data_IF_661488205763
#
_entry.id   IF_661488205763
#
_cell.length_a   1.000
_cell.length_b   1.000
_cell.length_c   1.000
_cell.angle_alpha   90.00
_cell.angle_beta   90.00
_cell.angle_gamma   90.00
#
_symmetry.space_group_name_H-M   'P 1'
#
loop_
_entity.id
_entity.type
_entity.pdbx_description
1 polymer ?
#
# COMPACT_ATOMS: atom_id res chain seq x y z
N UNK A 1 -2.94 -11.94 -28.70
CA UNK A 1 -1.90 -12.35 -27.90
C UNK A 1 -1.64 -11.85 -26.81
N UNK A 2 -2.00 -12.56 -25.79
CA UNK A 2 -1.83 -12.69 -24.06
C UNK A 2 0.19 -12.65 -24.35
N UNK A 3 0.95 -12.04 -24.29
CA UNK A 3 2.29 -12.01 -23.80
C UNK A 3 2.14 -12.57 -22.44
N UNK A 4 2.61 -13.80 -22.21
CA UNK A 4 3.34 -13.99 -21.48
C UNK A 4 4.18 -13.50 -20.53
N UNK A 5 3.52 -12.90 -19.56
CA UNK A 5 4.70 -11.86 -18.50
C UNK A 5 5.60 -13.21 -17.81
N UNK A 6 6.82 -13.27 -18.32
CA UNK A 6 7.69 -13.78 -17.02
C UNK A 6 7.28 -13.59 -15.93
N UNK A 7 7.82 -15.15 -15.03
CA UNK A 7 7.08 -15.05 -14.05
C UNK A 7 7.88 -13.87 -12.92
N UNK A 8 7.53 -13.37 -12.28
CA UNK A 8 8.02 -12.26 -11.94
C UNK A 8 7.91 -12.03 -10.42
N UNK A 9 8.60 -11.85 -9.32
CA UNK A 9 8.52 -11.85 -7.81
C UNK A 9 8.44 -10.14 -7.75
N UNK A 10 7.65 -10.10 -6.12
CA UNK A 10 7.36 -8.80 -5.86
C UNK A 10 8.06 -8.53 -4.37
N UNK A 11 8.49 -7.80 -3.88
CA UNK A 11 8.51 -7.57 -2.49
C UNK A 11 7.55 -6.56 -2.15
N UNK A 12 6.75 -6.14 -1.05
CA UNK A 12 5.73 -5.79 -0.21
C UNK A 12 6.53 -5.03 0.91
N UNK A 13 6.80 -4.00 1.14
CA UNK A 13 7.16 -3.47 2.55
C UNK A 13 6.01 -3.42 3.13
N UNK A 14 6.01 -4.30 4.18
CA UNK A 14 4.91 -3.84 5.29
C UNK A 14 5.41 -3.84 7.03
N UNK A 15 6.88 -3.74 6.83
CA UNK A 15 7.71 -3.62 8.17
C UNK A 15 7.50 -2.20 8.89
N UNK A 16 6.97 -0.89 8.88
CA UNK A 16 6.39 0.30 9.30
C UNK A 16 6.03 0.08 10.37
N UNK A 17 6.33 1.06 11.30
CA UNK A 17 5.63 1.41 12.68
C UNK A 17 4.26 2.03 12.59
N UNK A 18 4.10 2.66 11.48
CA UNK A 18 2.89 3.12 11.05
C UNK A 18 2.36 4.37 11.95
N UNK A 19 3.27 5.11 12.61
CA UNK A 19 3.21 6.11 13.86
C UNK A 19 2.52 7.38 13.30
N UNK A 20 2.09 7.98 11.94
CA UNK A 20 0.89 8.09 11.41
C UNK A 20 -0.47 7.72 12.06
N UNK A 21 -0.47 6.88 11.91
CA UNK A 21 -2.13 6.09 11.91
C UNK A 21 -2.16 6.37 13.25
N UNK A 22 -2.11 6.28 14.59
CA UNK A 22 -1.79 6.08 15.53
C UNK A 22 -2.74 7.26 16.20
N UNK A 23 -4.08 6.78 17.17
CA UNK A 23 -4.25 5.60 17.75
C UNK A 23 -4.18 4.20 16.90
N UNK A 24 -4.46 4.18 16.14
CA UNK A 24 -5.14 2.96 15.06
C UNK A 24 -3.98 1.88 15.02
N UNK A 25 -2.71 1.93 14.43
CA UNK A 25 -1.26 1.38 14.32
C UNK A 25 -0.91 0.61 15.95
N UNK A 26 -1.60 0.86 17.08
CA UNK A 26 -1.17 0.49 18.24
C UNK A 26 -2.38 -0.67 18.73
N UNK A 27 -3.29 -0.88 18.13
CA UNK A 27 -3.97 -2.59 17.76
C UNK A 27 -3.87 -3.48 16.39
N UNK A 28 -3.74 -2.74 15.62
CA UNK A 28 -2.94 -3.26 14.51
C UNK A 28 -1.78 -2.86 13.35
N UNK A 29 -1.32 -3.60 12.64
CA UNK A 29 -0.21 -3.31 12.25
C UNK A 29 -0.50 -2.49 11.08
N UNK A 30 -0.06 -1.41 10.44
CA UNK A 30 -0.36 -0.76 9.49
C UNK A 30 -0.89 -1.61 8.32
N UNK A 31 -0.59 -2.85 7.84
CA UNK A 31 -0.64 -3.90 6.43
C UNK A 31 -1.97 -4.79 7.21
N UNK A 32 -2.55 -4.54 8.18
CA UNK A 32 -3.60 -5.37 8.58
C UNK A 32 -4.67 -4.39 9.14
N UNK A 33 -4.68 -3.31 9.15
CA UNK A 33 -5.88 -2.06 9.09
C UNK A 33 -7.04 -2.21 8.00
N UNK A 34 -7.79 -2.67 8.36
CA UNK A 34 -9.20 -2.88 7.40
C UNK A 34 -9.61 -2.04 6.55
N UNK A 35 -9.34 -2.20 5.36
CA UNK A 35 -10.73 -0.71 3.79
C UNK A 35 -11.97 -2.22 3.83
N UNK A 36 -12.29 -1.56 4.05
CA UNK A 36 -14.01 -2.33 4.07
C UNK A 36 -13.99 -3.74 4.17
N UNK A 37 -13.90 -4.19 5.39
CA UNK A 37 -13.45 -5.10 6.31
C UNK A 37 -12.41 -6.53 5.57
N UNK A 38 -11.50 -5.49 4.49
CA UNK A 38 -10.43 -6.19 4.40
C UNK A 38 -9.54 -5.76 4.29
N UNK A 39 -8.24 -6.68 5.27
CA UNK A 39 -7.03 -5.88 5.54
C UNK A 39 -6.31 -5.56 4.49
N UNK A 40 -5.52 -4.22 4.12
CA UNK A 40 -5.24 -3.52 3.38
C UNK A 40 -4.13 -4.31 2.91
N UNK A 41 -3.01 -4.95 3.46
CA UNK A 41 -2.07 -6.90 2.88
C UNK A 41 -3.27 -6.93 1.55
N UNK A 42 -4.31 -7.61 2.24
CA UNK A 42 -5.03 -8.27 1.48
C UNK A 42 -5.37 -7.56 -0.26
N UNK A 43 -5.92 -6.52 0.15
CA UNK A 43 -5.82 -5.82 -1.40
C UNK A 43 -4.90 -5.98 -1.91
N UNK A 44 -3.42 -5.65 -1.77
CA UNK A 44 -2.38 -5.68 -2.32
C UNK A 44 -2.26 -6.95 -2.95
N UNK A 45 -2.23 -7.89 -2.16
CA UNK A 45 -1.72 -9.18 -2.43
C UNK A 45 -2.89 -9.88 -3.53
N UNK A 46 -3.98 -9.82 -3.48
CA UNK A 46 -4.91 -9.85 -4.10
C UNK A 46 -4.65 -9.25 -5.56
N UNK A 47 -4.48 -8.48 -5.64
CA UNK A 47 -4.14 -7.32 -6.81
C UNK A 47 -2.83 -7.88 -7.52
N UNK A 48 -1.95 -7.72 -6.85
CA UNK A 48 -0.43 -8.56 -7.52
C UNK A 48 -0.72 -9.92 -7.85
N UNK A 49 -1.31 -10.68 -6.79
CA UNK A 49 -2.14 -11.94 -7.70
C UNK A 49 -2.98 -12.35 -9.00
N UNK A 50 -4.00 -10.94 -9.10
CA UNK A 50 -4.29 -10.91 -10.10
C UNK A 50 -3.79 -10.33 -11.92
N UNK A 51 -2.66 -9.88 -11.49
CA UNK A 51 -1.55 -9.33 -12.02
C UNK A 51 -0.80 -10.58 -12.62
N UNK A 52 -0.60 -11.78 -12.38
CA UNK A 52 -0.18 -12.92 -12.60
C UNK A 52 1.62 -13.07 -11.72
N UNK A 53 1.44 -12.32 -10.32
CA UNK A 53 2.19 -12.12 -9.32
C UNK A 53 1.86 -13.05 -8.23
N UNK A 54 2.37 -14.22 -8.31
CA UNK A 54 2.15 -15.27 -6.62
C UNK A 54 3.31 -15.32 -5.78
N UNK A 55 4.40 -15.19 -6.46
CA UNK A 55 5.90 -15.08 -5.68
C UNK A 55 5.89 -13.84 -5.26
N UNK A 56 5.91 -13.69 -3.79
CA UNK A 56 5.78 -12.46 -3.26
C UNK A 56 6.42 -12.70 -1.63
N UNK A 57 7.74 -11.76 -1.17
CA UNK A 57 8.42 -11.32 -0.38
C UNK A 57 7.23 -10.36 0.31
N UNK A 58 7.19 -10.47 1.95
CA UNK A 58 6.74 -9.45 3.11
C UNK A 58 7.30 -9.58 4.03
N UNK A 59 8.16 -8.40 4.13
CA UNK A 59 8.61 -8.04 5.41
C UNK A 59 7.53 -7.64 6.04
N UNK A 60 8.19 -7.61 7.83
CA UNK A 60 6.91 -7.48 8.85
C UNK A 60 8.05 -7.08 10.11
N UNK A 61 7.92 -6.19 10.91
CA UNK A 61 8.09 -5.83 11.94
C UNK A 61 7.35 -5.81 13.28
N UNK A 62 6.62 -4.75 13.65
CA UNK A 62 5.61 -4.27 14.49
C UNK A 62 4.30 -5.34 14.28
N UNK A 63 3.82 -5.69 15.58
CA UNK A 63 3.14 -6.73 15.45
C UNK A 63 3.24 -7.73 14.18
N UNK A 64 4.37 -9.00 14.13
CA UNK A 64 4.62 -9.55 13.42
C UNK A 64 3.97 -10.95 13.01
N UNK A 65 3.78 -11.01 14.52
CA UNK A 65 2.46 -12.94 14.22
C UNK A 65 1.20 -12.40 13.95
N UNK A 66 0.44 -11.12 14.00
CA UNK A 66 -0.55 -10.67 13.49
C UNK A 66 -0.36 -11.19 12.32
N UNK A 67 0.85 -10.15 11.54
CA UNK A 67 0.61 -10.44 9.79
C UNK A 67 1.10 -12.11 9.67
N UNK A 68 1.97 -13.08 10.58
CA UNK A 68 1.84 -14.24 9.94
C UNK A 68 0.53 -15.08 10.30
N UNK A 69 -0.16 -14.75 11.22
CA UNK A 69 -1.57 -15.36 11.18
C UNK A 69 -2.14 -14.84 10.23
N UNK A 70 -2.60 -13.69 9.50
CA UNK A 70 -2.94 -13.48 8.38
C UNK A 70 -2.53 -13.93 7.22
N UNK A 71 -1.02 -14.33 6.90
CA UNK A 71 -0.42 -14.69 5.65
C UNK A 71 -0.91 -16.43 5.61
N UNK A 72 -0.94 -16.94 6.76
CA UNK A 72 -1.28 -18.22 6.98
C UNK A 72 -2.74 -18.86 6.72
N UNK A 73 -3.72 -17.72 6.18
CA UNK A 73 -4.91 -17.91 6.58
C UNK A 73 -4.95 -17.91 4.65
N UNK A 74 -4.10 -17.13 3.95
CA UNK A 74 -4.30 -16.62 2.70
C UNK A 74 -4.38 -18.20 1.79
N UNK A 75 -4.85 -17.77 0.17
CA UNK A 75 -4.89 -18.89 -0.55
C UNK A 75 -3.70 -19.46 -0.88
N UNK A 76 -3.66 -20.31 -1.08
CA UNK A 76 -2.44 -21.63 -1.28
C UNK A 76 -1.92 -21.08 -2.69
N UNK A 77 -2.72 -20.75 -3.45
CA UNK A 77 -2.30 -19.86 -4.97
C UNK A 77 -1.23 -18.75 -4.66
N UNK A 78 -1.39 -18.24 -3.57
CA UNK A 78 0.15 -16.82 -3.48
C UNK A 78 1.50 -18.00 -2.22
N UNK A 79 2.41 -17.70 -3.01
CA UNK A 79 3.48 -18.35 -2.51
C UNK A 79 4.41 -16.93 -1.29
N UNK A 80 3.74 -16.90 -0.24
CA UNK A 80 4.44 -15.59 0.26
C UNK A 80 5.46 -16.27 1.40
N UNK A 81 6.64 -15.66 1.02
CA UNK A 81 8.24 -15.71 1.64
C UNK A 81 8.10 -14.50 3.08
N UNK A 82 8.21 -14.76 3.84
CA UNK A 82 8.36 -13.56 5.05
C UNK A 82 9.43 -13.49 5.40
N UNK A 83 9.80 -12.14 5.38
CA UNK A 83 10.98 -11.51 6.43
C UNK A 83 10.72 -11.13 7.48
N UNK A 84 11.02 -11.13 9.16
CA UNK A 84 11.30 -10.36 10.22
C UNK A 84 12.34 -9.75 10.32
N UNK A 85 12.00 -8.16 11.03
CA UNK A 85 12.81 -7.67 10.94
C UNK A 85 13.14 -6.70 12.56
N UNK A 86 13.93 -7.92 12.99
CA UNK A 86 14.08 -7.35 14.89
C UNK A 86 14.02 -6.30 15.22
N UNK A 87 14.93 -4.99 14.43
CA UNK A 87 15.01 -3.79 13.94
C UNK A 87 14.51 -3.38 12.74
N UNK A 88 13.75 -2.56 12.56
CA UNK A 88 13.02 -1.73 10.92
C UNK A 88 14.80 -1.57 10.35
N UNK A 89 14.84 -2.27 9.30
CA UNK A 89 15.91 -1.74 8.28
C UNK A 89 15.69 -0.72 7.25
N UNK A 90 14.63 -0.02 7.03
CA UNK A 90 14.63 0.73 6.08
C UNK A 90 14.52 0.20 4.79
N UNK A 91 13.36 0.97 3.52
CA UNK A 91 13.49 0.41 2.51
C UNK A 91 14.53 -0.62 1.72
N UNK A 92 15.61 -0.55 1.82
CA UNK A 92 16.82 -0.79 0.93
C UNK A 92 17.32 -2.26 1.86
N UNK A 93 17.33 -1.83 3.05
CA UNK A 93 17.43 -3.13 3.93
C UNK A 93 16.13 -3.93 4.26
N UNK A 94 15.47 -3.93 3.90
CA UNK A 94 13.70 -4.32 4.12
C UNK A 94 14.30 -5.15 2.24
N UNK A 95 14.61 -4.88 1.21
CA UNK A 95 14.90 -5.57 -0.23
C UNK A 95 16.12 -6.39 0.41
N UNK A 96 16.94 -5.85 0.96
CA UNK A 96 18.18 -6.84 1.15
C UNK A 96 17.94 -8.32 1.54
N UNK A 97 17.21 -8.22 2.96
CA UNK A 97 16.51 -9.02 3.32
C UNK A 97 15.98 -10.30 2.66
N UNK A 98 15.55 -9.84 1.17
CA UNK A 98 15.58 -10.98 0.33
C UNK A 98 16.13 -11.76 -0.97
N UNK A 99 17.42 -11.37 -0.78
CA UNK A 99 18.51 -12.11 -1.72
C UNK A 99 18.41 -13.44 -2.05
N UNK A 100 18.07 -14.22 -1.01
CA UNK A 100 17.97 -15.37 -1.39
C UNK A 100 16.61 -15.92 -2.55
N UNK A 101 15.61 -15.10 -1.64
CA UNK A 101 14.11 -14.84 -2.17
C UNK A 101 14.54 -14.90 -3.72
N UNK A 102 15.10 -13.39 -4.23
CA UNK A 102 15.36 -12.51 -5.39
C UNK A 102 16.46 -13.99 -6.41
N UNK A 103 16.87 -14.43 -5.80
CA UNK A 103 18.14 -15.27 -6.51
C UNK A 103 17.66 -15.89 -7.35
N UNK A 104 18.61 -15.54 -8.65
CA UNK A 104 18.20 -16.34 -10.60
C UNK A 104 17.05 -15.71 -11.01
N UNK A 105 16.41 -14.56 -10.42
CA UNK A 105 15.54 -13.46 -10.56
C UNK A 105 15.94 -12.30 -11.13
N UNK A 106 15.86 -11.83 -12.64
CA UNK A 106 16.25 -10.88 -13.80
C UNK A 106 15.68 -10.00 -13.19
N UNK A 107 14.85 -9.76 -12.95
CA UNK A 107 13.97 -8.51 -12.33
C UNK A 107 13.40 -8.78 -11.22
N UNK A 108 12.87 -7.92 -10.37
CA UNK A 108 11.61 -7.64 -9.45
C UNK A 108 10.64 -6.50 -9.33
N UNK A 109 9.86 -6.68 -8.97
CA UNK A 109 8.55 -5.53 -8.38
C UNK A 109 9.14 -4.88 -6.89
N UNK A 110 9.45 -3.69 -6.98
CA UNK A 110 8.79 -2.95 -5.24
C UNK A 110 7.34 -2.83 -5.12
N UNK A 111 6.81 -2.84 -4.06
CA UNK A 111 5.40 -2.37 -3.78
C UNK A 111 5.37 -2.02 -2.35
N UNK A 112 5.31 -0.74 -2.29
CA UNK A 112 4.59 0.01 -0.66
C UNK A 112 3.64 -0.92 0.01
N UNK A 113 3.86 -1.35 1.14
CA UNK A 113 2.52 -2.00 1.98
C UNK A 113 1.57 -0.98 2.38
N UNK A 114 1.86 -0.03 1.99
CA UNK A 114 0.53 1.14 2.15
C UNK A 114 -0.17 1.95 1.16
N UNK A 115 -0.26 1.37 0.09
CA UNK A 115 -0.41 1.59 -1.43
C UNK A 115 -1.23 0.44 -1.84
N UNK A 116 -2.91 1.62 -1.62
CA UNK A 116 -4.07 1.39 -3.29
C UNK A 116 -3.71 1.88 -4.61
N UNK A 117 -4.16 1.18 -5.53
CA UNK A 117 -3.89 2.02 -6.91
C UNK A 117 -4.39 0.61 -7.66
N UNK A 118 -5.57 1.07 -8.99
CA UNK A 118 -5.41 0.76 -10.08
C UNK A 118 -4.17 0.88 -11.34
N UNK A 119 -2.95 1.23 -10.69
CA UNK A 119 -2.21 0.73 -11.96
C UNK A 119 -1.48 -0.49 -12.03
N UNK A 120 -1.53 -0.73 -13.57
CA UNK A 120 -1.76 -1.86 -14.21
C UNK A 120 -0.25 -2.43 -14.29
N UNK A 121 0.11 -3.04 -13.03
CA UNK A 121 1.55 -3.39 -12.65
C UNK A 121 2.18 -4.51 -13.98
N UNK A 122 1.15 -5.58 -14.31
CA UNK A 122 1.64 -6.17 -15.66
C UNK A 122 2.12 -5.77 -16.65
N UNK A 123 1.39 -4.58 -17.33
CA UNK A 123 1.79 -3.59 -18.31
C UNK A 123 2.95 -3.00 -18.25
N UNK A 124 3.26 -2.27 -16.90
CA UNK A 124 4.29 -1.73 -16.33
C UNK A 124 5.39 -2.34 -16.28
N UNK A 125 5.73 -3.86 -15.97
CA UNK A 125 6.78 -4.63 -16.01
C UNK A 125 7.31 -4.93 -17.48
N UNK A 126 6.35 -5.11 -18.48
CA UNK A 126 6.55 -5.13 -19.64
C UNK A 126 7.51 -3.93 -20.44
N UNK A 127 6.82 -2.61 -20.34
CA UNK A 127 7.25 -1.59 -19.88
C UNK A 127 8.63 -1.42 -19.78
N UNK A 128 9.00 -2.18 -18.54
CA UNK A 128 9.82 -2.03 -17.84
C UNK A 128 11.57 -2.72 -18.37
N UNK A 129 11.63 -3.64 -18.95
CA UNK A 129 12.33 -4.78 -19.81
C UNK A 129 12.98 -4.14 -21.14
N UNK A 130 12.09 -3.26 -21.34
CA UNK A 130 12.07 -2.41 -22.55
C UNK A 130 12.95 -1.34 -22.31
N UNK A 131 13.05 -0.94 -21.36
CA UNK A 131 14.12 0.12 -20.93
C UNK A 131 15.28 -0.16 -20.53
N UNK A 132 15.86 -1.63 -20.27
CA UNK A 132 17.24 -1.89 -19.86
C UNK A 132 17.90 -1.03 -18.86
N UNK A 133 16.94 -0.49 -17.57
CA UNK A 133 17.52 0.25 -16.72
C UNK A 133 17.70 -1.15 -15.89
N UNK A 134 18.60 -0.19 -14.93
CA UNK A 134 18.77 -1.26 -13.29
C UNK A 134 18.14 -0.77 -12.61
N UNK A 135 16.87 0.42 -12.91
CA UNK A 135 15.81 0.75 -12.04
C UNK A 135 14.77 1.27 -12.38
N UNK A 136 13.26 0.95 -12.97
CA UNK A 136 12.48 2.24 -13.16
C UNK A 136 11.46 2.79 -11.76
N UNK A 137 10.89 3.89 -11.26
CA UNK A 137 9.73 3.77 -10.60
C UNK A 137 9.01 4.42 -11.42
N UNK A 138 7.73 4.02 -10.71
CA UNK A 138 6.49 4.21 -10.83
C UNK A 138 6.35 5.76 -10.54
N UNK A 139 5.57 7.07 -11.39
CA UNK A 139 5.84 8.22 -10.96
C UNK A 139 4.46 8.51 -11.44
N UNK A 140 3.62 10.01 -11.09
CA UNK A 140 2.27 10.29 -11.32
C UNK A 140 2.36 11.71 -10.72
N UNK A 141 1.47 12.56 -11.34
CA UNK A 141 1.09 14.09 -11.14
C UNK A 141 0.65 14.22 -9.60
N UNK A 142 1.28 13.93 -8.64
CA UNK A 142 0.58 14.70 -7.33
C UNK A 142 0.94 15.58 -6.59
N UNK A 143 0.70 17.14 -7.31
CA UNK A 143 1.48 18.15 -6.54
C UNK A 143 1.86 17.80 -5.31
N UNK A 144 1.10 17.61 -3.93
CA UNK A 144 1.23 17.65 -2.47
C UNK A 144 2.70 16.88 -2.66
N UNK A 145 3.43 15.64 -3.63
CA UNK A 145 4.74 14.74 -3.11
C UNK A 145 5.03 14.58 -4.12
N UNK A 146 5.29 15.66 -5.32
CA UNK A 146 6.33 15.82 -6.36
C UNK A 146 7.70 16.30 -5.91
N UNK A 147 8.65 15.63 -5.70
CA UNK A 147 9.62 15.53 -5.31
C UNK A 147 10.74 14.37 -5.45
N UNK A 148 10.46 13.70 -7.20
CA UNK A 148 11.19 13.16 -7.80
C UNK A 148 11.30 14.40 -8.87
N UNK A 149 12.56 14.68 -9.56
CA UNK A 149 12.68 15.21 -10.69
C UNK A 149 13.47 13.79 -11.78
N UNK A 150 12.86 14.44 -12.76
CA UNK A 150 12.86 13.67 -14.37
C UNK A 150 13.56 14.66 -15.69
N UNK A 151 14.87 14.03 -15.72
CA UNK A 151 15.31 14.70 -17.25
C UNK A 151 14.55 14.79 -18.48
N UNK A 152 15.07 15.57 -19.09
CA UNK A 152 14.27 15.25 -20.32
C UNK A 152 14.24 14.27 -21.38
N UNK A 153 15.02 13.40 -21.08
CA UNK A 153 15.12 11.90 -21.53
C UNK A 153 14.02 10.73 -20.97
N UNK A 154 13.74 11.28 -20.19
CA UNK A 154 12.73 9.97 -18.83
C UNK A 154 13.52 9.70 -17.99
N UNK A 155 15.00 9.71 -17.80
CA UNK A 155 16.07 9.53 -16.51
C UNK A 155 15.71 10.03 -15.18
N UNK A 156 15.01 9.79 -13.91
CA UNK A 156 15.04 10.39 -12.91
C UNK A 156 16.96 10.61 -12.16
N UNK A 157 16.37 12.46 -11.98
CA UNK A 157 18.28 12.83 -12.20
C UNK A 157 18.36 13.33 -10.93
N UNK A 158 17.16 13.38 -9.99
CA UNK A 158 17.18 13.95 -8.27
C UNK A 158 16.11 13.33 -7.72
N UNK A 159 16.28 13.18 -6.38
CA UNK A 159 15.06 12.84 -5.39
C UNK A 159 15.15 13.85 -4.33
N UNK A 160 14.00 14.39 -3.64
CA UNK A 160 14.08 15.26 -2.88
C UNK A 160 14.70 16.63 -2.74
N UNK A 161 15.06 16.97 -3.81
CA UNK A 161 15.50 18.57 -4.36
C UNK A 161 17.42 18.10 -3.64
N UNK A 162 18.21 16.97 -3.95
CA UNK A 162 19.21 16.82 -3.36
C UNK A 162 20.56 17.48 -4.21
N UNK A 163 20.46 16.84 -5.01
CA UNK A 163 21.77 16.78 -6.45
C UNK A 163 20.73 18.39 -7.30
N UNK A 164 19.84 18.76 -7.03
CA UNK A 164 19.57 19.91 -8.03
C UNK A 164 20.33 19.96 -9.20
N UNK A 165 19.93 19.30 -10.11
CA UNK A 165 20.70 19.34 -11.52
C UNK A 165 19.79 20.27 -12.40
N UNK A 166 20.44 20.91 -13.07
CA UNK A 166 20.69 22.15 -14.33
C UNK A 166 19.18 22.02 -14.66
N UNK A 167 18.89 20.50 -16.07
CA UNK A 167 18.15 20.35 -16.57
C UNK A 167 16.76 19.52 -16.15
N UNK A 168 15.78 20.11 -15.67
CA UNK A 168 14.70 19.04 -14.86
C UNK A 168 13.39 19.29 -16.04
N UNK A 169 13.01 18.50 -16.55
CA UNK A 169 11.77 18.60 -17.67
C UNK A 169 10.74 18.27 -16.47
N UNK A 170 10.49 17.57 -15.15
CA UNK A 170 9.35 17.28 -14.52
C UNK A 170 9.48 17.19 -12.97
N UNK A 171 8.79 17.20 -12.25
CA UNK A 171 8.80 16.83 -11.01
C UNK A 171 7.34 15.90 -10.94
N UNK A 172 7.57 14.39 -10.16
CA UNK A 172 6.99 14.05 -10.12
C UNK A 172 6.91 13.11 -8.88
N UNK A 173 5.78 12.43 -8.30
CA UNK A 173 5.23 11.69 -7.01
C UNK A 173 5.70 10.53 -7.56
N UNK A 174 6.35 9.65 -6.39
CA UNK A 174 6.89 8.38 -6.35
C UNK A 174 5.55 7.83 -5.75
N UNK A 175 5.22 6.71 -6.53
CA UNK A 175 3.89 5.81 -6.14
C UNK A 175 3.93 4.65 -5.00
N UNK A 176 4.75 4.40 -4.77
CA UNK A 176 5.50 3.10 -3.88
C UNK A 176 5.70 2.37 -4.80
N UNK A 177 6.10 1.88 -6.21
CA UNK A 177 5.85 0.97 -6.87
C UNK A 177 7.27 1.12 -7.99
N UNK A 178 7.93 -0.05 -8.18
CA UNK A 178 9.64 0.23 -8.64
C UNK A 178 9.34 -1.17 -9.48
N UNK A 179 10.45 -1.29 -10.36
CA UNK A 179 10.75 -2.23 -10.96
C UNK A 179 12.20 -2.35 -11.05
N UNK A 180 12.92 -3.22 -10.47
CA UNK A 180 14.41 -3.36 -10.61
C UNK A 180 15.19 -4.54 -11.03
N UNK A 181 15.95 -4.49 -11.85
CA UNK A 181 17.34 -5.77 -12.44
C UNK A 181 17.51 -6.23 -10.46
N UNK A 182 18.16 -7.59 -10.91
CA UNK A 182 18.39 -8.07 -9.67
C UNK A 182 19.78 -7.68 -8.96
N UNK A 183 20.52 -7.10 -9.74
CA UNK A 183 21.74 -6.37 -10.02
C UNK A 183 21.84 -5.38 -8.89
N UNK A 184 20.31 -4.73 -8.24
CA UNK A 184 20.31 -3.11 -7.66
C UNK A 184 20.73 -3.65 -6.29
N UNK A 185 21.02 -5.51 -6.11
CA UNK A 185 21.07 -5.90 -4.70
C UNK A 185 22.73 -5.38 -4.63
N UNK A 186 23.57 -5.52 -5.52
CA UNK A 186 24.96 -4.77 -5.30
C UNK A 186 24.92 -3.46 -4.92
N UNK A 187 24.02 -2.64 -4.74
CA UNK A 187 24.20 -1.57 -4.27
C UNK A 187 23.61 -1.30 -3.00
N UNK A 188 22.99 -2.44 -2.19
CA UNK A 188 22.21 -2.32 -1.06
C UNK A 188 23.48 -2.81 -0.21
N UNK A 189 23.61 -2.63 1.28
CA UNK A 189 24.42 -2.84 2.08
C UNK A 189 23.82 -4.92 2.37
N UNK A 190 25.10 -5.53 2.43
CA UNK A 190 24.73 -6.97 2.52
C UNK A 190 23.68 -7.44 3.97
N UNK A 191 24.31 -6.40 5.33
CA UNK A 191 23.33 -6.56 6.30
C UNK A 191 22.95 -5.06 7.24
N UNK A 192 21.66 -5.29 7.63
CA UNK A 192 21.70 -3.59 8.37
C UNK A 192 21.26 -2.76 7.80
N UNK A 193 20.31 -1.61 8.59
CA UNK A 193 19.34 -0.88 7.61
C UNK A 193 20.26 0.04 7.21
N UNK A 194 19.60 0.12 5.88
CA UNK A 194 19.35 1.02 4.48
C UNK A 194 18.20 1.73 4.36
N UNK A 195 18.19 3.01 3.32
CA UNK A 195 17.09 3.58 2.90
C UNK A 195 17.10 3.63 1.20
N UNK A 196 16.30 3.61 0.47
CA UNK A 196 16.58 3.70 -0.67
C UNK A 196 16.91 4.88 -1.62
N UNK A 197 16.23 5.81 -0.96
CA UNK A 197 16.66 7.14 -1.26
C UNK A 197 18.36 7.73 -1.48
N UNK A 198 18.87 7.27 -0.31
CA UNK A 198 20.72 7.09 -0.82
C UNK A 198 21.33 6.84 -2.04
N UNK A 199 20.49 5.44 -1.73
CA UNK A 199 21.48 4.36 -2.82
C UNK A 199 21.03 5.05 -4.21
N UNK A 200 20.10 5.42 -4.32
CA UNK A 200 19.54 5.69 -5.63
C UNK A 200 20.46 7.41 -6.14
N UNK A 201 20.31 8.17 -4.93
CA UNK A 201 20.97 9.14 -5.20
C UNK A 201 22.55 9.11 -5.57
N UNK A 202 23.33 7.76 -5.06
CA UNK A 202 24.71 7.11 -5.29
C UNK A 202 24.64 6.46 -6.82
N UNK A 203 23.54 5.96 -7.11
CA UNK A 203 23.54 5.47 -8.42
C UNK A 203 23.39 6.54 -9.75
N UNK A 204 22.81 7.80 -9.25
CA UNK A 204 23.27 8.91 -10.34
C UNK A 204 24.25 9.39 -10.31
N UNK A 205 24.52 9.75 -8.95
CA UNK A 205 25.84 10.69 -9.32
C UNK A 205 27.11 9.90 -9.60
N UNK A 206 27.05 8.85 -9.69
CA UNK A 206 27.94 7.23 -10.61
C UNK A 206 28.21 7.80 -12.05
N UNK A 207 26.92 7.79 -12.39
CA UNK A 207 26.56 8.10 -13.94
C UNK A 207 26.54 6.55 -14.88
N UNK A 208 26.88 5.67 -14.27
CA UNK A 208 27.12 4.39 -14.90
C UNK A 208 25.91 3.05 -14.89
N UNK A 209 24.58 3.89 -14.13
CA UNK A 209 23.64 3.27 -14.37
C UNK A 209 22.41 4.12 -14.11
N UNK A 210 21.08 3.59 -14.93
CA UNK A 210 20.38 4.68 -15.58
C UNK A 210 18.73 3.78 -14.33
N UNK A 211 18.42 5.20 -13.86
CA UNK A 211 16.68 4.69 -13.22
C UNK A 211 16.32 5.73 -14.09
N UNK A 212 15.17 4.65 -14.64
CA UNK A 212 13.77 5.19 -15.15
C UNK A 212 12.81 6.11 -14.83
N UNK A 213 11.76 6.82 -15.08
CA UNK A 213 10.71 7.01 -14.87
C UNK A 213 9.78 6.80 -15.35
N UNK A 214 8.50 5.17 -15.22
CA UNK A 214 7.93 5.24 -15.68
C UNK A 214 6.50 6.25 -15.31
N UNK A 215 5.67 7.07 -16.34
CA UNK A 215 4.92 7.84 -15.76
C UNK A 215 3.56 6.95 -15.87
N UNK A 216 2.54 7.21 -15.21
CA UNK A 216 1.29 6.89 -15.06
C UNK A 216 0.55 8.11 -14.62
N UNK A 217 -0.63 8.49 -15.48
CA UNK A 217 -1.00 9.09 -15.25
C UNK A 217 -2.94 8.53 -15.45
N UNK A 218 -3.92 9.01 -14.89
CA UNK A 218 -5.29 8.40 -14.94
C UNK A 218 -5.86 7.27 -13.79
N UNK A 219 -4.72 6.91 -13.27
CA UNK A 219 -4.90 5.90 -12.53
C UNK A 219 -5.42 6.41 -10.99
N UNK A 220 -6.35 5.51 -10.28
CA UNK A 220 -6.18 5.80 -9.27
C UNK A 220 -5.45 5.31 -8.22
N UNK A 221 -4.92 6.35 -7.14
CA UNK A 221 -3.96 6.39 -6.10
C UNK A 221 -4.17 6.80 -4.73
N UNK A 222 -3.95 5.59 -3.44
CA UNK A 222 -3.60 6.33 -2.68
C UNK A 222 -3.05 5.66 -1.73
N UNK A 223 -2.21 6.85 -0.63
CA UNK A 223 -1.19 6.27 0.40
C UNK A 223 -1.90 5.96 1.72
N UNK A 224 -2.41 5.02 2.18
CA UNK A 224 -3.11 5.18 3.47
C UNK A 224 -2.20 5.25 4.47
N UNK A 225 -1.24 6.51 4.97
CA UNK A 225 -0.19 6.78 5.48
C UNK A 225 -0.99 7.40 7.08
N UNK A 226 -2.14 7.72 6.79
CA UNK A 226 -2.37 8.53 8.45
C UNK A 226 -4.08 8.38 8.56
N UNK A 227 -4.25 8.50 10.07
CA UNK A 227 -5.62 8.37 10.36
C UNK A 227 -6.71 9.41 8.86
N UNK A 228 -6.29 10.69 8.96
CA UNK A 228 -7.18 11.33 8.04
C UNK A 228 -7.15 10.32 6.34
N UNK A 229 -6.10 10.29 6.02
CA UNK A 229 -6.03 9.27 4.61
C UNK A 229 -6.95 7.91 4.42
N UNK A 230 -6.90 7.38 5.32
CA UNK A 230 -7.46 6.22 5.89
C UNK A 230 -9.30 6.69 5.49
N UNK A 231 -9.33 7.42 6.76
CA UNK A 231 -11.22 7.86 6.92
C UNK A 231 -11.51 8.54 5.51
N UNK A 232 -10.27 9.40 4.52
CA UNK A 232 -10.38 9.47 3.17
C UNK A 232 -10.69 8.82 2.07
N UNK A 233 -10.24 7.45 2.14
CA UNK A 233 -10.19 6.44 1.49
C UNK A 233 -11.47 5.74 1.42
N UNK A 234 -12.28 5.41 2.60
CA UNK A 234 -13.30 5.02 2.60
C UNK A 234 -14.77 5.87 2.37
N UNK A 235 -15.01 7.10 2.88
CA UNK A 235 -15.40 7.94 2.35
C UNK A 235 -14.85 8.07 0.46
N UNK A 236 -14.36 8.18 -0.16
CA UNK A 236 -14.38 8.31 -1.26
C UNK A 236 -14.88 6.83 -2.11
N UNK A 237 -14.56 5.75 -1.52
CA UNK A 237 -14.82 4.41 -1.76
C UNK A 237 -16.57 4.02 -2.17
N UNK A 238 -16.89 4.78 -0.93
CA UNK A 238 -18.17 4.29 -0.49
C UNK A 238 -19.54 5.60 -1.35
N UNK A 239 -18.68 6.68 -1.55
CA UNK A 239 -19.29 8.01 -2.40
C UNK A 239 -19.32 7.20 -4.11
N UNK A 240 -18.84 5.94 -4.07
CA UNK A 240 -18.28 6.07 -5.91
C UNK A 240 -17.48 6.66 -6.32
N UNK A 241 -16.52 7.64 -5.93
CA UNK A 241 -15.37 8.66 -6.41
C UNK A 241 -14.39 8.01 -6.87
N UNK A 242 -14.26 6.93 -6.75
CA UNK A 242 -12.86 6.10 -6.86
C UNK A 242 -13.06 4.52 -6.93
N UNK A 243 -12.08 4.10 -8.02
CA UNK A 243 -12.33 2.71 -8.61
C UNK A 243 -11.51 1.68 -7.88
N UNK A 244 -10.46 2.37 -6.59
CA UNK A 244 -9.09 1.49 -5.76
C UNK A 244 -9.31 0.21 -5.79
N UNK A 245 -10.63 -0.17 -5.21
CA UNK A 245 -10.97 -1.48 -5.56
C UNK A 245 -11.89 -2.15 -6.24
N UNK A 246 -11.17 -2.11 -8.11
CA UNK A 246 -12.24 -2.71 -8.85
C UNK A 246 -12.78 -3.98 -8.75
N UNK A 247 -12.31 -4.83 -8.14
CA UNK A 247 -12.77 -6.24 -7.52
C UNK A 247 -13.69 -6.37 -6.81
N UNK A 248 -13.60 -5.31 -5.81
CA UNK A 248 -15.40 -4.87 -4.70
C UNK A 248 -16.69 -4.42 -5.12
N UNK A 249 -17.15 -5.24 -5.35
CA UNK A 249 -18.85 -4.54 -5.48
C UNK A 249 -19.02 -3.62 -4.05
N UNK A 250 -19.23 -1.86 -4.82
CA UNK A 250 -19.70 -1.06 -3.83
C UNK A 250 -20.96 -1.05 -3.76
N UNK A 251 -21.68 -0.43 -2.35
CA UNK A 251 -22.74 -0.89 -2.25
C UNK A 251 -22.99 0.76 -2.55
N UNK A 252 -24.73 0.59 -3.17
CA UNK A 252 -24.82 1.68 -4.20
C UNK A 252 -25.36 3.05 -2.64
N UNK A 253 -25.85 2.52 -1.99
CA UNK A 253 -26.48 3.48 -1.08
C UNK A 253 -25.08 3.78 -0.32
N UNK A 254 -23.91 3.69 -0.16
CA UNK A 254 -22.52 4.12 0.14
C UNK A 254 -22.21 3.84 1.40
N UNK A 255 -22.71 2.12 2.41
CA UNK A 255 -22.86 1.78 3.02
C UNK A 255 -22.24 0.07 3.54
N UNK A 256 -21.48 0.12 3.82
CA UNK A 256 -20.57 -1.04 3.87
C UNK A 256 -20.83 -1.90 5.29
N UNK A 257 -21.80 -3.11 5.41
CA UNK A 257 -22.05 -3.92 6.30
C UNK A 257 -21.43 -5.24 6.20
N UNK A 258 -20.62 -5.78 7.00
CA UNK A 258 -20.61 -7.30 7.16
C UNK A 258 -21.38 -8.13 7.62
N UNK A 259 -21.56 -9.39 6.84
CA UNK A 259 -23.04 -10.20 6.68
C UNK A 259 -23.21 -10.45 8.32
N UNK A 260 -22.15 -10.24 9.62
CA UNK A 260 -22.77 -11.02 10.77
C UNK A 260 -22.96 -9.29 11.97
N UNK A 261 -23.62 -8.51 10.86
CA UNK A 261 -23.73 -7.21 12.12
C UNK A 261 -24.94 -7.17 12.31
N UNK A 262 -24.93 -6.87 13.89
CA UNK A 262 -26.51 -6.44 14.24
C UNK A 262 -27.07 -5.33 13.70
N UNK A 263 -28.20 -4.84 13.67
CA UNK A 263 -29.08 -3.38 13.61
C UNK A 263 -30.31 -3.90 14.85
N UNK A 264 -30.26 -3.40 15.73
CA UNK A 264 -31.38 -3.51 16.30
C UNK A 264 -32.49 -1.93 16.30
N UNK A 265 -33.78 -2.56 16.49
CA UNK A 265 -34.69 -1.26 16.28
C UNK A 265 -34.37 -0.08 16.11
N UNK A 266 -35.22 0.81 15.08
CA UNK A 266 -34.51 1.87 15.20
C UNK A 266 -33.18 3.10 15.14
N UNK A 267 -32.05 2.09 15.04
CA UNK A 267 -30.53 2.36 14.99
C UNK A 267 -30.41 2.55 13.10
N UNK A 268 -29.96 3.79 13.29
CA UNK A 268 -29.48 4.48 12.04
C UNK A 268 -28.12 4.68 11.20
N UNK A 269 -28.17 4.45 9.92
CA UNK A 269 -26.83 4.94 9.38
C UNK A 269 -27.24 5.91 8.59
N UNK A 270 -26.05 6.86 8.28
CA UNK A 270 -26.52 8.07 7.69
C UNK A 270 -25.10 8.77 6.81
N UNK A 271 -25.22 8.87 5.96
CA UNK A 271 -23.79 9.22 5.18
C UNK A 271 -22.81 8.15 5.07
N UNK A 272 -21.64 8.17 4.90
CA UNK A 272 -21.14 6.63 4.31
C UNK A 272 -20.41 6.29 5.84
N UNK A 273 -20.64 4.54 5.60
CA UNK A 273 -19.99 4.06 6.71
C UNK A 273 -19.71 2.97 6.43
N UNK A 274 -19.16 2.23 7.13
CA UNK A 274 -18.20 0.77 7.36
C UNK A 274 -18.24 0.28 8.26
N UNK A 275 -18.51 -0.96 8.28
CA UNK A 275 -19.20 -1.80 9.52
C UNK A 275 -19.00 -2.98 9.61
N UNK A 276 -17.52 -3.32 10.51
CA UNK A 276 -17.09 -4.56 10.45
C UNK A 276 -17.98 -5.52 10.86
N UNK A 277 -16.73 -6.76 11.13
CA UNK A 277 -17.63 -7.59 11.67
C UNK A 277 -17.73 -8.25 12.88
N UNK A 278 -18.86 -8.94 13.59
CA UNK A 278 -19.84 -9.21 14.68
C UNK A 278 -19.98 -7.98 15.61
N UNK A 279 -20.26 -6.87 14.75
CA UNK A 279 -20.42 -5.41 15.37
C UNK A 279 -22.00 -5.46 15.64
N UNK A 280 -22.49 -4.53 16.90
CA UNK A 280 -23.70 -4.74 17.49
C UNK A 280 -24.04 -3.00 17.46
N UNK A 281 -25.16 -2.73 16.71
CA UNK A 281 -25.79 -1.59 16.57
C UNK A 281 -26.80 -1.71 17.31
N UNK A 282 -27.06 -0.86 19.08
CA UNK A 282 -28.50 -1.31 19.77
C UNK A 282 -29.07 -0.27 19.40
N UNK A 283 -30.45 0.04 20.06
CA UNK A 283 -31.75 0.23 19.62
C UNK A 283 -31.29 1.66 19.69
N UNK A 284 -32.01 2.84 18.49
CA UNK A 284 -31.49 4.20 18.37
C UNK A 284 -30.09 4.55 18.17
N UNK A 285 -29.56 4.02 18.21
CA UNK A 285 -27.68 4.36 17.91
C UNK A 285 -27.96 4.72 16.56
N UNK A 286 -27.45 5.79 16.54
CA UNK A 286 -26.74 6.41 14.92
C UNK A 286 -25.53 6.41 14.94
N UNK A 287 -25.11 6.14 13.22
CA UNK A 287 -24.04 6.14 13.05
C UNK A 287 -23.87 6.78 11.56
N UNK A 288 -22.99 7.89 11.43
CA UNK A 288 -22.69 9.14 10.69
C UNK A 288 -21.14 9.14 10.15
N UNK A 289 -21.01 9.13 9.19
CA UNK A 289 -19.49 9.34 8.22
C UNK A 289 -18.87 8.43 9.18
N UNK A 290 -19.25 7.13 9.71
CA UNK A 290 -17.85 6.38 10.43
C UNK A 290 -17.76 5.24 9.96
N UNK A 291 -16.73 4.47 10.37
CA UNK A 291 -15.81 3.46 10.41
C UNK A 291 -15.85 2.37 11.72
N UNK A 292 -16.51 1.57 11.43
CA UNK A 292 -16.46 0.87 12.96
C UNK A 292 -15.41 -0.60 12.63
N UNK A 293 -14.52 -0.98 13.52
CA UNK A 293 -13.91 -2.29 12.97
C UNK A 293 -14.70 -3.29 13.60
N UNK A 294 -14.18 -4.54 13.46
CA UNK A 294 -14.74 -5.64 14.15
C UNK A 294 -15.26 -6.01 15.32
N UNK A 295 -15.99 -6.37 15.98
CA UNK A 295 -16.31 -6.46 17.61
C UNK A 295 -17.05 -5.46 18.38
N UNK A 296 -17.28 -4.30 17.40
CA UNK A 296 -17.72 -3.36 17.74
C UNK A 296 -19.06 -2.90 18.85
N UNK A 297 -19.29 -2.68 19.66
CA UNK A 297 -20.61 -2.28 20.34
C UNK A 297 -21.16 -1.11 20.42
N UNK A 298 -21.90 -0.45 20.15
CA UNK A 298 -22.84 0.74 19.41
C UNK A 298 -23.54 1.08 21.15
N UNK A 299 -23.93 1.58 22.00
CA UNK A 299 -24.73 1.46 23.02
C UNK A 299 -26.30 1.86 22.23
N UNK A 300 -27.09 1.80 23.39
CA UNK A 300 -28.45 2.20 23.25
C UNK A 300 -28.73 3.66 22.97
N UNK A 301 -29.39 4.84 21.73
CA UNK A 301 -29.49 6.29 21.55
C UNK A 301 -27.98 6.35 21.13
N UNK A 302 -26.83 6.25 21.53
CA UNK A 302 -25.32 7.03 21.56
C UNK A 302 -25.67 6.97 19.52
N UNK A 303 -24.86 8.38 19.61
CA UNK A 303 -24.68 9.21 17.98
C UNK A 303 -23.27 9.10 17.86
N UNK A 304 -22.75 8.56 17.03
CA UNK A 304 -21.19 7.75 16.35
C UNK A 304 -20.88 9.08 15.37
N UNK A 305 -20.25 9.93 14.86
CA UNK A 305 -19.95 10.94 14.25
C UNK A 305 -18.65 11.39 13.51
N UNK A 306 -18.59 11.34 12.32
CA UNK A 306 -17.12 11.85 12.13
C UNK A 306 -15.86 11.00 12.40
N UNK A 307 -15.53 9.48 12.61
CA UNK A 307 -15.04 9.13 13.81
C UNK A 307 -15.12 7.66 12.98
N UNK A 308 -13.62 7.14 13.49
CA UNK A 308 -12.99 5.88 13.49
C UNK A 308 -13.12 5.05 14.54
N UNK A 309 -13.93 4.02 15.31
CA UNK A 309 -14.36 2.99 16.18
C UNK A 309 -13.46 1.62 16.12
N UNK A 310 -12.91 1.18 17.10
CA UNK A 310 -12.71 -0.01 17.77
C UNK A 310 -12.81 -0.22 18.74
N UNK A 311 -12.88 -1.45 19.47
CA UNK A 311 -13.13 -2.36 20.91
C UNK A 311 -12.71 -1.31 21.55
N UNK A 312 -11.52 -0.78 21.41
CA UNK A 312 -10.90 -0.01 22.92
C UNK A 312 -10.72 1.57 22.07
N UNK A 313 -11.18 1.92 21.30
CA UNK A 313 -10.54 3.13 20.80
C UNK A 313 -12.00 3.88 20.01
N UNK A 314 -11.96 5.41 20.16
CA UNK A 314 -12.77 6.12 19.21
C UNK A 314 -11.68 7.10 18.58
N UNK A 315 -11.54 7.20 17.33
CA UNK A 315 -10.88 8.52 16.83
C UNK A 315 -11.74 9.82 16.29
N UNK A 316 -11.64 10.54 16.35
CA UNK A 316 -12.30 11.58 15.49
C UNK A 316 -11.26 12.09 13.77
N UNK A 317 -11.91 11.94 12.69
CA UNK A 317 -11.26 12.39 11.83
C UNK A 317 -11.69 14.09 11.34
N UNK A 318 -11.58 14.85 12.10
CA UNK A 318 -11.98 16.60 12.01
C UNK A 318 -10.76 17.23 12.19
#
# INVERSE_FOLDING_TARGET
>A
MFLLLPSMKAIVLAAGYGTRLSPLSNYLPKPLIPILGKPLLWHILHKLNRSGIADIGVNMHHHADLVRQFIAAQDPGLRISLSYEPEILGVAGGIGAFREFLKNEPFFMLHNGDVLSTIPVDRLAVRYQEKRALMAMVLHNHPAYNNVSVAPDGTICDLRDTLRPAHVARKLAYTGIAFMDATVLDFIPAQGPADLIPVCLDIIREGKHRIEALIVDGYAWRDVGTVQSYFEVHRELLAGRTALLPDMAMPADGRYLAEDVTCEEGSQLRGFVSVGRRCVLKKNSIIENAILWDDVTIEEGVHIRDAIVGRKFIVHAG
#
